data_IF_987237230637
#
_entry.id   IF_987237230637
#
_cell.length_a   1.000
_cell.length_b   1.000
_cell.length_c   1.000
_cell.angle_alpha   90.00
_cell.angle_beta   90.00
_cell.angle_gamma   90.00
#
_symmetry.space_group_name_H-M   'P 1'
#
loop_
_entity.id
_entity.type
_entity.pdbx_description
1 polymer ?
#
# COMPACT_ATOMS: atom_id res chain seq x y z
N UNK A 1 -1.58 -4.30 2.08
CA UNK A 1 -2.04 -3.05 2.77
C UNK A 1 -1.65 -2.08 3.56
N UNK A 2 -1.63 -1.37 4.00
CA UNK A 2 -1.44 -0.50 5.42
C UNK A 2 -2.38 -0.32 6.27
N UNK A 3 -2.39 0.02 7.81
CA UNK A 3 -2.93 0.64 8.89
C UNK A 3 -2.37 2.32 8.57
N UNK A 4 -4.14 2.87 8.85
CA UNK A 4 -4.11 4.39 8.57
C UNK A 4 -4.52 5.23 9.61
N UNK A 5 -3.89 6.18 9.81
CA UNK A 5 -4.43 6.94 11.34
C UNK A 5 -5.60 8.35 10.84
N UNK A 6 -6.14 8.54 11.54
CA UNK A 6 -7.16 9.78 11.31
C UNK A 6 -6.38 10.45 10.82
N UNK A 7 -5.02 10.93 11.59
CA UNK A 7 -4.12 12.03 10.76
C UNK A 7 -3.70 12.15 9.50
N UNK A 8 -3.74 11.24 8.78
CA UNK A 8 -3.63 10.68 7.16
C UNK A 8 -4.84 11.45 6.65
N UNK A 9 -4.36 12.00 5.55
CA UNK A 9 -5.36 12.44 4.15
C UNK A 9 -5.86 11.88 3.64
N UNK A 10 -5.37 10.31 3.62
CA UNK A 10 -6.23 9.33 3.08
C UNK A 10 -7.15 8.73 3.48
N UNK A 11 -7.38 8.83 5.00
CA UNK A 11 -8.24 8.37 6.14
C UNK A 11 -9.16 7.90 5.54
N UNK A 12 -9.90 9.57 5.22
CA UNK A 12 -11.08 10.07 4.69
C UNK A 12 -11.61 9.94 3.37
N UNK A 13 -11.30 8.66 2.83
CA UNK A 13 -11.20 8.05 1.15
C UNK A 13 -11.77 6.68 1.54
N UNK A 14 -13.54 7.13 1.53
CA UNK A 14 -14.36 6.06 1.23
C UNK A 14 -15.32 5.70 0.31
N UNK A 15 -15.98 4.67 0.13
CA UNK A 15 -16.55 4.68 -0.95
C UNK A 15 -16.28 4.50 -2.40
N UNK A 16 -16.72 5.21 -3.26
CA UNK A 16 -16.17 5.50 -4.60
C UNK A 16 -15.52 6.46 -4.94
N UNK A 17 -14.94 7.29 -3.98
CA UNK A 17 -14.12 8.15 -4.06
C UNK A 17 -12.16 7.46 -3.78
N UNK A 18 -11.45 7.80 -4.80
CA UNK A 18 -10.12 7.60 -4.79
C UNK A 18 -9.11 8.52 -4.18
N UNK A 19 -7.82 8.51 -3.53
CA UNK A 19 -7.07 9.38 -2.99
C UNK A 19 -5.75 8.72 -3.18
N UNK A 20 -4.95 9.95 -3.80
CA UNK A 20 -3.33 9.76 -4.30
C UNK A 20 -2.77 10.96 -3.36
N UNK A 21 -2.08 9.91 -2.67
CA UNK A 21 -0.62 10.84 -2.07
C UNK A 21 0.81 10.95 -2.49
N UNK A 22 1.08 11.79 -2.90
CA UNK A 22 2.33 11.88 -3.70
C UNK A 22 3.42 12.66 -2.85
N UNK A 23 4.71 12.27 -2.58
CA UNK A 23 5.67 12.86 -2.06
C UNK A 23 6.24 13.36 -2.45
N UNK A 24 7.58 14.51 -2.53
CA UNK A 24 8.34 14.65 -3.85
C UNK A 24 9.25 15.80 -2.46
N UNK A 25 10.79 15.34 -3.00
CA UNK A 25 11.61 16.24 -2.56
C UNK A 25 11.46 17.79 -2.40
N UNK A 26 10.90 18.31 -3.30
CA UNK A 26 10.75 20.03 -3.91
C UNK A 26 9.20 20.47 -3.06
N UNK A 27 8.36 19.46 -2.54
CA UNK A 27 7.02 19.56 -2.10
C UNK A 27 7.14 18.79 -0.87
N UNK A 28 6.48 18.54 0.02
CA UNK A 28 6.28 17.90 0.95
C UNK A 28 5.28 16.63 0.15
N UNK A 29 3.96 17.21 0.51
CA UNK A 29 3.14 16.15 -0.05
C UNK A 29 1.77 17.05 -0.61
N UNK A 30 1.59 16.35 -1.79
CA UNK A 30 -0.15 16.40 -2.44
C UNK A 30 -0.67 15.23 -2.22
N UNK A 31 -1.82 16.22 -1.93
CA UNK A 31 -2.84 15.16 -2.08
C UNK A 31 -4.16 15.33 -3.33
N UNK A 32 -4.53 14.77 -3.99
CA UNK A 32 -5.76 14.36 -5.12
C UNK A 32 -6.54 13.28 -4.62
N UNK A 33 -7.74 13.56 -4.87
CA UNK A 33 -9.14 13.20 -4.32
C UNK A 33 -10.25 13.42 -5.11
N UNK A 34 -10.83 12.07 -5.44
CA UNK A 34 -11.94 12.64 -6.58
C UNK A 34 -12.61 11.51 -6.77
N UNK A 35 -13.34 11.16 -7.58
CA UNK A 35 -14.81 10.31 -7.55
C UNK A 35 -13.95 9.43 -9.12
N UNK A 36 -13.39 8.38 -8.86
CA UNK A 36 -13.16 7.29 -9.67
C UNK A 36 -13.63 6.20 -10.55
N UNK A 37 -14.74 5.98 -9.55
CA UNK A 37 -15.98 5.00 -9.84
C UNK A 37 -17.09 5.47 -9.92
N UNK A 38 -18.29 4.45 -10.31
CA UNK A 38 -19.39 5.27 -11.25
C UNK A 38 -19.79 5.44 -12.38
N UNK A 39 -21.60 5.42 -13.24
CA UNK A 39 -21.37 5.73 -14.47
C UNK A 39 -21.14 6.94 -14.80
N UNK A 40 -21.19 8.34 -14.09
CA UNK A 40 -21.07 9.52 -14.31
C UNK A 40 -19.82 10.08 -14.52
N UNK A 41 -18.63 9.53 -13.48
CA UNK A 41 -17.42 10.24 -13.53
C UNK A 41 -16.54 9.42 -14.56
N UNK A 42 -17.17 7.84 -14.94
CA UNK A 42 -16.07 7.48 -15.79
C UNK A 42 -16.48 7.84 -17.20
N UNK A 43 -17.92 8.22 -17.28
CA UNK A 43 -18.51 8.64 -18.80
C UNK A 43 -17.68 10.26 -18.85
N UNK A 44 -17.36 10.75 -17.63
CA UNK A 44 -16.86 11.94 -18.26
C UNK A 44 -15.29 11.93 -18.38
N UNK A 45 -14.47 10.98 -17.61
CA UNK A 45 -13.16 10.83 -18.22
C UNK A 45 -13.51 10.17 -19.74
N UNK A 46 -14.21 9.79 -20.23
CA UNK A 46 -14.10 9.18 -21.61
C UNK A 46 -14.26 10.31 -22.69
N UNK A 47 -14.93 11.20 -21.85
CA UNK A 47 -15.53 12.24 -22.58
C UNK A 47 -14.07 13.31 -22.77
N UNK A 48 -13.77 13.39 -21.43
CA UNK A 48 -12.27 13.83 -21.59
C UNK A 48 -11.43 13.53 -22.32
N UNK A 49 -10.81 12.18 -22.53
CA UNK A 49 -10.24 11.82 -22.87
C UNK A 49 -10.02 12.01 -25.01
N UNK A 50 -11.53 11.94 -25.43
CA UNK A 50 -12.26 11.77 -26.62
C UNK A 50 -11.87 13.43 -27.07
N UNK A 51 -12.27 14.61 -25.95
CA UNK A 51 -11.76 15.64 -26.65
C UNK A 51 -10.71 16.38 -26.50
N UNK A 52 -9.84 15.60 -25.49
CA UNK A 52 -8.37 15.82 -25.84
C UNK A 52 -7.36 15.36 -26.61
N UNK A 53 -8.24 14.07 -27.81
CA UNK A 53 -7.48 13.67 -28.85
C UNK A 53 -8.56 14.34 -30.13
N UNK A 54 -9.46 15.00 -30.07
CA UNK A 54 -10.02 16.06 -31.05
C UNK A 54 -8.82 17.21 -30.84
N UNK A 55 -8.67 17.65 -30.00
CA UNK A 55 -7.19 18.70 -29.77
C UNK A 55 -6.12 18.55 -30.22
N UNK A 56 -5.66 17.39 -30.68
CA UNK A 56 -4.59 16.83 -30.94
C UNK A 56 -3.82 16.94 -29.61
N UNK A 57 -4.17 16.90 -28.57
CA UNK A 57 -3.35 16.67 -26.92
C UNK A 57 -2.54 15.08 -26.81
N UNK A 58 -1.91 15.13 -26.79
CA UNK A 58 -0.70 14.16 -26.28
C UNK A 58 0.05 14.30 -25.01
N UNK A 59 0.53 13.20 -24.52
CA UNK A 59 1.07 12.95 -23.23
C UNK A 59 2.20 13.22 -23.84
N UNK A 60 3.09 14.07 -22.69
CA UNK A 60 4.78 14.52 -23.16
C UNK A 60 5.35 13.44 -22.81
N UNK A 61 5.55 12.44 -23.41
CA UNK A 61 6.45 11.02 -22.88
C UNK A 61 7.47 11.48 -23.02
N UNK A 62 7.73 12.29 -23.45
CA UNK A 62 9.37 12.62 -23.60
C UNK A 62 10.70 13.16 -22.48
N UNK A 63 9.90 13.40 -21.13
CA UNK A 63 10.67 13.70 -20.24
C UNK A 63 10.86 12.09 -19.60
N UNK A 64 10.50 10.97 -20.18
CA UNK A 64 10.77 9.63 -19.61
C UNK A 64 12.26 9.33 -20.03
N UNK A 65 12.57 10.27 -21.60
CA UNK A 65 13.79 9.84 -21.97
C UNK A 65 14.72 10.39 -21.64
N UNK A 66 14.79 11.26 -20.38
CA UNK A 66 16.06 12.30 -19.82
C UNK A 66 15.82 11.90 -18.01
N UNK A 67 15.09 10.79 -17.51
CA UNK A 67 15.36 10.10 -16.48
C UNK A 67 16.07 9.00 -15.84
N UNK A 68 16.97 8.86 -15.28
CA UNK A 68 16.96 7.42 -15.19
C UNK A 68 16.22 6.45 -14.49
N UNK A 69 15.80 5.46 -15.16
CA UNK A 69 14.87 4.58 -14.83
C UNK A 69 14.97 3.79 -13.76
N UNK A 70 14.00 4.45 -12.30
CA UNK A 70 14.39 4.17 -10.88
C UNK A 70 14.58 2.50 -11.05
N UNK A 71 15.18 1.67 -10.43
CA UNK A 71 15.27 0.67 -9.69
C UNK A 71 14.41 0.20 -8.63
N UNK A 72 13.83 -1.25 -8.90
CA UNK A 72 13.23 -1.56 -8.43
C UNK A 72 13.83 -2.51 -6.97
N UNK A 73 13.70 -2.03 -5.86
CA UNK A 73 13.91 -2.93 -4.28
C UNK A 73 13.50 -4.01 -3.68
N UNK A 74 13.55 -4.86 -3.23
CA UNK A 74 13.03 -5.17 -2.22
C UNK A 74 13.85 -5.48 -0.98
N UNK A 75 14.72 -5.00 -1.02
CA UNK A 75 16.03 -4.66 0.21
C UNK A 75 15.40 -3.45 1.15
N UNK A 76 13.89 -3.86 1.47
CA UNK A 76 13.39 -2.68 3.14
C UNK A 76 12.79 -3.90 3.76
N UNK A 77 12.97 -4.22 4.78
CA UNK A 77 12.32 -3.89 6.30
C UNK A 77 10.94 -3.18 6.60
N UNK A 78 10.34 -3.99 6.72
CA UNK A 78 8.63 -3.85 7.11
C UNK A 78 8.30 -4.41 8.10
N UNK A 79 7.83 -3.34 9.01
CA UNK A 79 6.78 -3.69 10.24
C UNK A 79 5.18 -4.26 10.32
N UNK A 80 5.22 -5.39 10.14
CA UNK A 80 3.95 -5.88 9.51
C UNK A 80 3.05 -6.28 10.67
N UNK A 81 1.84 -6.15 10.80
CA UNK A 81 1.31 -7.08 11.20
C UNK A 81 0.24 -8.43 11.26
N UNK A 82 0.50 -9.68 11.23
CA UNK A 82 0.44 -10.91 10.23
C UNK A 82 -0.42 -11.42 11.12
N UNK A 83 -2.35 -11.47 10.70
CA UNK A 83 -3.25 -12.26 11.91
C UNK A 83 -3.14 -13.71 10.82
N UNK A 84 -3.58 -14.88 11.49
CA UNK A 84 -4.24 -16.03 10.87
C UNK A 84 -4.06 -16.64 11.61
N UNK A 85 -5.19 -17.82 11.35
CA UNK A 85 -5.64 -19.03 11.88
C UNK A 85 -4.95 -20.03 12.04
N UNK A 86 -4.43 -20.75 11.06
CA UNK A 86 -3.40 -21.74 11.38
C UNK A 86 -2.14 -21.77 11.63
N UNK A 87 -1.83 -22.52 12.29
CA UNK A 87 -0.59 -22.53 13.36
C UNK A 87 0.49 -22.36 12.62
N UNK A 88 0.49 -23.17 11.58
CA UNK A 88 1.53 -23.30 10.20
C UNK A 88 2.31 -21.92 9.52
N UNK A 89 1.46 -20.85 9.89
CA UNK A 89 1.78 -19.82 8.98
C UNK A 89 2.57 -18.76 10.06
N UNK A 90 2.87 -19.68 11.32
CA UNK A 90 3.88 -18.15 12.23
C UNK A 90 5.55 -19.14 11.22
N UNK A 91 5.49 -20.12 11.50
CA UNK A 91 6.59 -21.20 10.73
C UNK A 91 7.20 -20.83 9.18
N UNK A 92 5.90 -20.58 8.12
CA UNK A 92 6.33 -19.98 7.07
C UNK A 92 6.83 -18.26 7.43
N UNK A 93 6.52 -17.40 7.84
CA UNK A 93 7.28 -16.17 8.22
C UNK A 93 7.93 -15.92 9.28
N UNK A 94 9.24 -15.79 8.19
CA UNK A 94 11.15 -14.99 9.34
C UNK A 94 10.84 -14.14 9.41
N UNK A 95 10.74 -13.31 10.72
CA UNK A 95 10.58 -12.13 11.07
C UNK A 95 12.35 -12.37 11.77
N UNK A 96 12.53 -11.38 11.47
CA UNK A 96 13.88 -10.87 11.79
C UNK A 96 13.71 -10.39 13.36
N UNK A 97 12.74 -9.98 13.62
CA UNK A 97 12.14 -9.34 15.26
C UNK A 97 11.42 -9.22 15.09
N UNK A 98 10.72 -10.00 16.28
CA UNK A 98 9.27 -9.59 16.91
C UNK A 98 8.87 -9.01 18.02
N UNK A 99 8.09 -8.53 18.13
CA UNK A 99 7.50 -7.02 18.64
C UNK A 99 6.44 -7.60 20.00
N UNK A 100 5.43 -8.15 19.19
CA UNK A 100 4.50 -8.96 20.31
C UNK A 100 3.67 -10.38 19.28
N UNK A 101 3.44 -11.05 20.32
CA UNK A 101 2.41 -12.03 19.62
C UNK A 101 1.37 -12.67 20.43
N UNK A 102 0.35 -12.73 20.02
CA UNK A 102 -0.49 -13.23 20.79
C UNK A 102 -1.24 -14.44 20.03
N UNK A 103 -1.84 -15.67 20.58
CA UNK A 103 -2.18 -16.64 20.62
C UNK A 103 -2.98 -17.39 21.49
N UNK A 104 -4.58 -17.59 20.41
CA UNK A 104 -5.56 -18.02 21.20
C UNK A 104 -6.43 -19.19 20.60
N UNK A 105 -7.16 -19.72 20.54
CA UNK A 105 -7.98 -20.61 20.14
C UNK A 105 -8.77 -20.25 18.87
N UNK A 106 -9.39 -19.12 18.56
CA UNK A 106 -9.56 -18.41 17.71
C UNK A 106 -9.36 -18.14 16.44
N UNK A 107 -7.93 -17.29 16.91
CA UNK A 107 -7.18 -16.68 15.83
C UNK A 107 -5.94 -16.37 16.69
N UNK A 108 -4.76 -16.36 15.64
CA UNK A 108 -3.48 -15.66 16.12
C UNK A 108 -2.75 -14.64 15.64
N UNK A 109 -2.22 -13.49 15.99
CA UNK A 109 -1.21 -12.65 15.34
C UNK A 109 -0.14 -12.74 15.68
N UNK A 110 0.43 -12.33 15.13
CA UNK A 110 2.02 -11.52 15.32
C UNK A 110 2.57 -9.87 14.94
N UNK A 111 3.21 -9.09 15.39
CA UNK A 111 3.91 -7.83 15.19
C UNK A 111 5.44 -8.17 15.35
N UNK A 112 5.93 -8.05 13.83
CA UNK A 112 7.31 -8.49 13.94
C UNK A 112 7.69 -7.12 12.16
N UNK A 113 8.89 -7.20 12.34
CA UNK A 113 10.08 -6.84 11.57
C UNK A 113 10.58 -7.81 10.23
N UNK A 114 10.01 -8.04 9.19
CA UNK A 114 10.37 -8.78 8.08
C UNK A 114 10.93 -8.25 7.03
N UNK A 115 11.86 -8.91 6.12
CA UNK A 115 12.46 -7.90 4.70
C UNK A 115 10.96 -8.46 3.85
N UNK A 116 10.88 -7.59 3.06
CA UNK A 116 9.79 -7.52 1.68
C UNK A 116 10.09 -8.46 0.99
N UNK A 117 11.67 -8.41 0.81
CA UNK A 117 12.09 -9.88 -0.05
C UNK A 117 11.95 -11.66 0.32
N UNK A 118 11.99 -11.61 1.51
CA UNK A 118 11.38 -12.91 2.49
C UNK A 118 9.94 -12.82 2.55
N UNK A 119 8.69 -11.64 2.45
CA UNK A 119 7.99 -11.68 2.38
C UNK A 119 7.35 -12.14 1.23
N UNK A 120 8.05 -11.84 0.26
CA UNK A 120 7.66 -11.93 -1.53
C UNK A 120 8.36 -13.32 -1.61
N UNK A 121 9.30 -14.20 -1.38
CA UNK A 121 9.67 -15.82 -1.63
C UNK A 121 8.27 -15.97 -0.85
N UNK A 122 7.85 -16.07 0.47
CA UNK A 122 6.76 -17.08 0.96
C UNK A 122 5.30 -16.55 0.50
N UNK A 123 5.27 -16.04 -0.64
CA UNK A 123 3.62 -15.57 -1.33
C UNK A 123 2.99 -16.78 -1.62
N UNK A 124 3.69 -17.74 -2.41
CA UNK A 124 2.47 -19.19 -2.76
C UNK A 124 2.49 -20.02 -1.76
N UNK A 125 3.33 -20.07 -0.65
CA UNK A 125 2.89 -20.68 0.48
C UNK A 125 1.90 -20.53 1.21
N UNK A 126 2.02 -19.09 0.94
CA UNK A 126 0.40 -18.32 2.46
C UNK A 126 -0.98 -18.22 1.07
N UNK A 127 -0.67 -18.15 -0.45
CA UNK A 127 -1.80 -18.26 -0.98
C UNK A 127 -2.73 -19.44 -0.22
N UNK A 128 -4.13 -18.74 -0.71
CA UNK A 128 -5.26 -20.19 -0.42
C UNK A 128 -5.37 -20.30 1.45
N UNK A 129 -4.27 -19.68 2.44
CA UNK A 129 -4.52 -19.52 3.69
C UNK A 129 -5.24 -18.25 4.04
N UNK A 130 -5.88 -18.66 5.36
CA UNK A 130 -6.57 -17.31 5.83
C UNK A 130 -5.10 -16.96 6.73
N UNK A 131 -5.07 -15.72 5.83
CA UNK A 131 -3.87 -15.03 6.60
C UNK A 131 -4.09 -13.62 6.16
N UNK A 132 -4.23 -12.93 6.84
CA UNK A 132 -3.90 -11.18 7.06
C UNK A 132 -3.07 -10.72 7.24
N UNK A 133 -2.23 -9.65 6.27
CA UNK A 133 -1.00 -9.23 6.65
C UNK A 133 -1.30 -7.37 6.23
N UNK A 134 -0.64 -6.68 7.11
CA UNK A 134 -0.80 -5.35 6.84
C UNK A 134 1.02 -4.77 7.57
N UNK A 135 1.13 -3.39 6.70
CA UNK A 135 2.29 -2.53 7.09
C UNK A 135 1.51 -1.58 8.45
N UNK A 136 2.87 -1.84 9.36
CA UNK A 136 2.14 -0.39 10.45
C UNK A 136 3.48 0.23 10.00
N UNK A 137 2.59 1.47 9.86
CA UNK A 137 3.83 2.75 9.42
C UNK A 137 4.37 3.45 10.77
N UNK A 138 6.22 3.46 10.65
CA UNK A 138 6.96 3.96 11.63
C UNK A 138 5.95 4.94 12.61
N UNK A 139 5.23 5.85 12.48
CA UNK A 139 4.41 6.65 12.64
C UNK A 139 3.34 6.29 14.13
N UNK A 140 3.09 4.69 13.83
CA UNK A 140 2.31 4.51 15.06
C UNK A 140 2.99 4.37 16.05
N UNK A 141 4.09 4.48 15.99
CA UNK A 141 5.28 3.57 17.36
C UNK A 141 5.60 4.82 18.33
N UNK A 142 5.21 6.63 18.07
CA UNK A 142 5.61 7.66 18.57
C UNK A 142 4.19 8.21 19.28
N UNK A 143 3.59 7.49 20.17
CA UNK A 143 2.32 8.04 21.34
C UNK A 143 2.91 7.91 22.50
N UNK A 144 4.29 7.94 22.68
CA UNK A 144 4.56 7.65 24.06
C UNK A 144 5.80 9.64 24.31
N UNK A 145 5.74 10.57 23.63
CA UNK A 145 6.07 11.54 23.71
C UNK A 145 5.17 12.65 23.76
#
# INVERSE_FOLDING_TARGET
PEFVTPAKYIYSVDDEYNGVVIRGECYDRQFMFGKGAGSLPTASSILSDIMARLNNYRYEYKKQSYMQKPDYTTDITLKIYARYKETDVHGILNFTKVHEQYTSEDSNYVIGDIQLSELLAKRDRLRGKDVFLANIPIFFLNRDN
#
